data_IF_163667849774
#
_entry.id   IF_163667849774
#
_cell.length_a   1.000
_cell.length_b   1.000
_cell.length_c   1.000
_cell.angle_alpha   90.00
_cell.angle_beta   90.00
_cell.angle_gamma   90.00
#
_symmetry.space_group_name_H-M   'P 1'
#
loop_
_entity.id
_entity.type
_entity.pdbx_description
1 polymer ?
#
# COMPACT_ATOMS: atom_id res chain seq x y z
N UNK A 1 1.14 20.99 -24.96
CA UNK A 1 1.54 19.88 -24.39
C UNK A 1 0.28 18.71 -24.35
N UNK A 2 0.78 17.53 -24.77
CA UNK A 2 0.51 16.39 -24.58
C UNK A 2 -0.45 16.26 -23.07
N UNK A 3 -1.28 15.37 -22.70
CA UNK A 3 -2.60 14.92 -22.01
C UNK A 3 -2.06 13.50 -21.73
N UNK A 4 -1.72 12.85 -20.57
CA UNK A 4 -2.15 11.28 -20.37
C UNK A 4 -3.14 10.94 -21.12
N UNK A 5 -3.21 9.87 -21.51
CA UNK A 5 -4.41 9.09 -22.08
C UNK A 5 -3.98 7.47 -22.02
N UNK A 6 -4.88 6.68 -21.72
CA UNK A 6 -5.15 5.44 -22.44
C UNK A 6 -4.30 4.28 -23.82
N UNK A 7 -3.37 3.45 -23.20
CA UNK A 7 -2.56 3.17 -23.88
C UNK A 7 -0.83 3.62 -23.71
N UNK A 8 -0.94 5.08 -23.07
CA UNK A 8 0.26 6.13 -22.70
C UNK A 8 1.37 5.60 -21.60
N UNK A 9 2.58 5.20 -21.79
CA UNK A 9 3.68 4.72 -20.79
C UNK A 9 3.47 6.04 -20.15
N UNK A 10 3.44 6.46 -18.22
CA UNK A 10 3.95 7.20 -17.76
C UNK A 10 4.67 7.15 -16.91
N UNK A 11 5.35 7.92 -16.64
CA UNK A 11 6.34 7.97 -15.22
C UNK A 11 5.82 9.22 -14.08
N UNK A 12 5.58 8.29 -12.86
CA UNK A 12 5.04 9.34 -12.08
C UNK A 12 5.71 9.51 -10.72
N UNK A 13 5.93 10.94 -9.77
CA UNK A 13 6.31 10.71 -8.28
C UNK A 13 4.95 10.26 -7.71
N UNK A 14 4.95 9.35 -6.59
CA UNK A 14 3.32 9.34 -5.19
C UNK A 14 4.16 8.83 -4.35
N UNK A 15 3.15 9.69 -3.25
CA UNK A 15 3.68 9.64 -1.85
C UNK A 15 1.92 9.03 -1.46
N UNK A 16 2.07 7.89 -1.35
CA UNK A 16 0.30 7.02 -0.33
C UNK A 16 0.57 7.27 0.73
N UNK A 17 -0.27 8.10 1.72
CA UNK A 17 -0.65 7.99 2.70
C UNK A 17 -2.21 7.70 3.50
N UNK A 18 -2.29 7.35 4.88
CA UNK A 18 -3.46 6.22 5.43
C UNK A 18 -3.81 7.65 6.06
N UNK A 19 -5.06 7.75 6.38
CA UNK A 19 -5.74 8.57 7.25
C UNK A 19 -4.97 9.19 8.24
N UNK A 20 -4.34 8.51 8.61
CA UNK A 20 -3.59 9.04 10.03
C UNK A 20 -2.23 9.57 10.07
N UNK A 21 -1.66 10.13 8.63
CA UNK A 21 -0.31 10.64 8.04
C UNK A 21 0.25 9.46 7.77
N UNK A 22 0.17 8.12 8.29
CA UNK A 22 1.58 7.14 8.08
C UNK A 22 1.49 7.27 6.51
N UNK A 23 2.87 6.95 6.22
CA UNK A 23 3.66 6.60 4.70
C UNK A 23 3.56 5.40 4.66
N UNK A 24 2.58 4.94 3.28
CA UNK A 24 2.49 3.42 3.85
C UNK A 24 3.73 2.77 2.49
N UNK A 25 3.74 4.09 1.32
CA UNK A 25 4.85 4.10 0.07
C UNK A 25 4.62 5.28 -0.51
N UNK A 26 6.29 5.15 -0.73
CA UNK A 26 6.74 7.16 -2.07
C UNK A 26 7.77 6.14 -2.94
N UNK A 27 7.60 6.61 -3.64
CA UNK A 27 8.76 6.75 -4.46
C UNK A 27 9.89 7.97 -3.71
N UNK A 28 11.10 7.34 -4.72
CA UNK A 28 12.50 8.71 -4.47
C UNK A 28 12.44 9.29 -6.07
N UNK A 29 13.18 10.61 -5.06
CA UNK A 29 13.10 11.25 -6.60
C UNK A 29 14.14 10.66 -7.59
N UNK A 30 14.78 9.75 -7.30
CA UNK A 30 15.84 9.23 -8.99
C UNK A 30 15.08 7.88 -9.15
N UNK A 31 14.18 7.92 -8.78
CA UNK A 31 13.24 5.92 -9.18
C UNK A 31 11.41 6.54 -9.54
N UNK A 32 11.52 7.14 -10.22
CA UNK A 32 9.58 7.19 -10.69
C UNK A 32 8.88 5.85 -10.74
N UNK A 33 8.10 6.02 -10.16
CA UNK A 33 7.27 4.58 -10.58
C UNK A 33 6.59 4.66 -12.12
N UNK A 34 6.42 3.62 -12.61
CA UNK A 34 6.54 3.42 -14.04
C UNK A 34 5.30 2.68 -14.73
N UNK A 35 4.30 2.93 -15.04
CA UNK A 35 3.55 2.08 -15.59
C UNK A 35 2.38 2.39 -16.87
N UNK A 36 1.92 1.71 -17.51
CA UNK A 36 0.82 2.35 -18.65
C UNK A 36 -0.92 2.17 -18.42
N UNK A 37 -0.91 3.52 -18.90
CA UNK A 37 -2.44 3.54 -18.42
C UNK A 37 -3.52 2.76 -19.36
N UNK A 38 -4.30 1.81 -18.72
CA UNK A 38 -4.98 0.92 -19.34
C UNK A 38 -4.74 -0.47 -18.95
N UNK A 39 -3.99 -1.30 -18.20
CA UNK A 39 -3.28 -2.15 -17.75
C UNK A 39 -3.77 -2.91 -16.81
N UNK A 40 -4.39 -1.84 -15.62
CA UNK A 40 -4.99 -2.51 -14.27
C UNK A 40 -3.79 -2.55 -13.79
N UNK A 41 -2.82 -2.25 -13.73
CA UNK A 41 -1.21 -2.74 -13.19
C UNK A 41 -1.27 -2.04 -11.76
N UNK A 42 -1.74 -0.91 -11.53
CA UNK A 42 -2.62 -0.08 -10.31
C UNK A 42 -3.71 0.18 -10.39
N UNK A 43 -4.08 0.49 -8.76
CA UNK A 43 -5.60 1.06 -8.70
C UNK A 43 -5.84 1.86 -9.86
N UNK A 44 -7.27 1.22 -9.86
CA UNK A 44 -8.06 2.46 -11.06
C UNK A 44 -8.25 3.52 -10.74
N UNK A 45 -8.71 4.03 -9.50
CA UNK A 45 -8.62 5.05 -9.28
C UNK A 45 -7.42 6.29 -9.30
N UNK A 46 -6.11 5.32 -8.97
CA UNK A 46 -4.80 6.29 -9.16
C UNK A 46 -4.94 5.95 -10.73
N UNK A 47 -4.81 5.10 -11.80
CA UNK A 47 -5.06 5.30 -12.94
C UNK A 47 -5.78 6.63 -13.90
N UNK A 48 -6.92 6.23 -12.98
CA UNK A 48 -8.11 7.50 -13.57
C UNK A 48 -7.38 8.53 -13.37
N UNK A 49 -6.80 8.59 -11.92
CA UNK A 49 -6.43 10.24 -11.64
C UNK A 49 -5.21 10.79 -12.51
N UNK A 50 -4.50 10.15 -12.92
CA UNK A 50 -3.27 10.56 -13.98
C UNK A 50 -4.17 10.72 -15.57
N UNK A 51 -5.24 9.97 -15.69
CA UNK A 51 -5.75 10.20 -16.96
C UNK A 51 -5.88 11.88 -16.57
N UNK A 52 -6.02 12.82 -18.23
CA UNK A 52 -5.91 13.99 -18.17
C UNK A 52 -4.69 14.65 -17.91
N UNK A 53 -4.13 14.74 -17.15
CA UNK A 53 -2.96 14.99 -16.71
C UNK A 53 -1.88 15.76 -17.60
N UNK A 54 -0.79 16.69 -17.26
CA UNK A 54 -0.14 17.29 -17.90
C UNK A 54 1.49 16.73 -17.18
N UNK A 55 2.56 16.82 -18.34
CA UNK A 55 3.85 16.99 -17.26
C UNK A 55 3.91 17.86 -16.70
N UNK A 56 4.54 17.36 -15.37
CA UNK A 56 4.81 18.44 -14.29
C UNK A 56 3.63 18.69 -13.13
N UNK A 57 2.20 18.46 -13.88
CA UNK A 57 1.14 18.62 -13.24
C UNK A 57 1.04 17.51 -11.44
N UNK A 58 0.87 18.44 -10.30
CA UNK A 58 0.78 17.23 -9.36
C UNK A 58 -0.57 17.39 -8.63
N UNK A 59 -1.45 16.13 -8.54
CA UNK A 59 -2.64 15.92 -7.88
C UNK A 59 -2.52 15.33 -6.94
N UNK A 60 -3.55 15.53 -6.31
CA UNK A 60 -3.69 14.91 -4.81
C UNK A 60 -5.08 14.30 -4.59
N UNK A 61 -5.11 13.07 -4.71
CA UNK A 61 -6.54 12.13 -4.42
C UNK A 61 -6.45 11.37 -3.40
N UNK A 62 -7.90 11.18 -3.03
CA UNK A 62 -8.41 10.67 -1.76
C UNK A 62 -9.55 9.16 -2.90
N UNK A 63 -8.62 8.18 -2.03
CA UNK A 63 -9.67 6.49 -2.93
C UNK A 63 -9.97 6.10 -1.53
N UNK A 64 -10.88 5.57 -1.67
CA UNK A 64 -11.95 5.44 -0.70
C UNK A 64 -11.38 3.73 -0.23
N UNK A 65 -11.33 2.68 0.93
CA UNK A 65 -11.14 1.80 1.13
C UNK A 65 -11.44 0.35 -0.42
N UNK A 66 -13.01 0.61 -0.33
CA UNK A 66 -13.30 -0.06 -1.01
C UNK A 66 -12.77 0.33 -2.75
N UNK A 67 -12.40 1.36 -3.31
CA UNK A 67 -11.59 1.23 -4.63
C UNK A 67 -9.81 1.02 -4.27
N UNK A 68 -9.57 1.13 -2.96
CA UNK A 68 -8.26 0.60 -2.62
C UNK A 68 -7.90 -0.98 -2.54
N UNK A 69 -7.44 -0.98 -1.41
CA UNK A 69 -7.22 -2.22 -0.69
C UNK A 69 -8.53 -3.62 0.16
N UNK A 70 -9.21 -2.77 0.22
CA UNK A 70 -10.70 -3.39 1.04
C UNK A 70 -10.79 -2.68 2.39
N UNK A 71 -11.78 -2.57 2.73
CA UNK A 71 -11.80 -2.25 5.02
C UNK A 71 -10.99 -3.28 5.24
N UNK A 72 -10.58 -2.59 6.12
CA UNK A 72 -10.34 -3.20 6.95
C UNK A 72 -10.76 -4.27 7.89
N UNK A 73 -10.23 -5.31 7.42
CA UNK A 73 -10.46 -6.79 7.97
C UNK A 73 -10.36 -7.17 9.27
N UNK A 74 -11.13 -7.20 9.94
CA UNK A 74 -11.19 -7.19 11.84
C UNK A 74 -10.71 -8.46 12.14
N UNK A 75 -11.37 -9.78 11.35
CA UNK A 75 -11.22 -11.04 11.68
C UNK A 75 -9.44 -11.35 11.23
N UNK A 76 -8.93 -10.36 10.63
CA UNK A 76 -7.38 -10.69 10.46
C UNK A 76 -6.34 -9.92 11.63
N UNK A 77 -7.44 -9.44 12.63
CA UNK A 77 -6.60 -8.89 14.10
C UNK A 77 -6.86 -10.03 14.84
N UNK A 78 -5.71 -10.84 15.87
CA UNK A 78 -5.99 -11.20 16.95
C UNK A 78 -5.08 -10.69 17.85
N UNK A 79 -5.55 -11.21 18.81
CA UNK A 79 -4.12 -10.90 20.24
C UNK A 79 -3.34 -12.38 20.30
N UNK A 80 -2.11 -12.82 20.04
CA UNK A 80 -1.39 -13.60 20.47
C UNK A 80 -0.55 -13.40 21.73
N UNK A 81 -0.45 -14.64 22.82
CA UNK A 81 0.19 -14.51 23.82
C UNK A 81 1.67 -14.23 23.63
N UNK A 82 2.74 -13.55 24.34
CA UNK A 82 4.17 -13.49 23.89
C UNK A 82 4.84 -15.03 23.93
N UNK A 83 4.44 -15.33 24.88
CA UNK A 83 4.55 -17.33 24.55
C UNK A 83 4.23 -17.69 23.11
N UNK A 84 3.30 -17.38 22.78
CA UNK A 84 3.52 -18.27 21.38
C UNK A 84 4.23 -17.51 20.16
N UNK A 85 4.79 -16.12 20.60
CA UNK A 85 5.69 -15.86 19.71
C UNK A 85 6.90 -16.50 20.33
N UNK A 86 8.05 -16.83 18.73
CA UNK A 86 9.33 -17.68 19.19
C UNK A 86 9.74 -16.73 19.78
N UNK A 87 10.84 -16.88 20.80
CA UNK A 87 11.82 -16.52 21.65
C UNK A 87 12.89 -15.45 20.77
N UNK A 88 12.93 -15.55 19.65
CA UNK A 88 13.67 -15.19 18.64
C UNK A 88 13.45 -13.42 18.39
N UNK A 89 11.84 -13.43 18.35
CA UNK A 89 11.63 -12.71 18.15
C UNK A 89 10.68 -11.62 19.09
N UNK A 90 11.58 -10.07 18.65
CA UNK A 90 11.35 -9.33 20.22
C UNK A 90 9.61 -8.25 19.72
N UNK A 91 8.62 -8.40 20.19
CA UNK A 91 7.52 -7.56 19.71
C UNK A 91 7.53 -6.32 19.80
N UNK A 92 7.92 -6.06 18.55
CA UNK A 92 7.67 -4.34 18.61
C UNK A 92 6.46 -3.62 17.72
N UNK A 93 6.00 -2.77 18.15
CA UNK A 93 4.71 -1.90 17.61
C UNK A 93 5.68 -1.68 16.14
N UNK A 94 4.85 -1.86 15.27
CA UNK A 94 5.24 -1.90 13.92
C UNK A 94 5.96 -2.91 13.05
N UNK A 95 6.50 -4.00 13.96
CA UNK A 95 7.36 -4.82 13.52
C UNK A 95 6.54 -5.94 12.76
N UNK A 96 7.23 -6.16 11.26
CA UNK A 96 6.52 -7.46 10.62
C UNK A 96 7.36 -8.64 10.92
N UNK A 97 6.23 -9.55 11.55
CA UNK A 97 6.98 -11.15 11.73
C UNK A 97 6.00 -12.21 11.03
N UNK A 98 6.89 -13.31 10.24
CA UNK A 98 6.32 -14.09 9.22
C UNK A 98 5.92 -15.42 10.34
N UNK A 99 4.49 -15.49 10.69
CA UNK A 99 3.94 -16.52 11.30
C UNK A 99 3.41 -17.45 10.03
N UNK A 100 3.09 -19.31 10.59
CA UNK A 100 2.44 -20.01 9.90
C UNK A 100 1.61 -20.42 10.37
N UNK A 101 0.48 -20.09 9.86
CA UNK A 101 -0.85 -20.13 10.14
C UNK A 101 -1.03 -21.75 10.34
N UNK A 102 -2.11 -22.12 11.03
CA UNK A 102 -2.98 -22.95 11.62
C UNK A 102 -3.17 -24.34 10.09
N UNK A 103 -3.44 -23.40 8.81
CA UNK A 103 -3.37 -24.07 7.85
C UNK A 103 -2.20 -24.27 6.71
N UNK A 104 -1.30 -23.78 7.60
CA UNK A 104 0.55 -24.31 6.95
C UNK A 104 0.07 -23.10 5.82
N UNK A 105 -0.07 -22.30 5.93
CA UNK A 105 -0.03 -20.63 5.17
C UNK A 105 0.46 -19.92 5.57
N UNK A 106 2.19 -18.91 5.39
CA UNK A 106 2.86 -18.28 5.70
C UNK A 106 2.43 -16.95 5.34
N UNK A 107 2.11 -16.12 6.64
CA UNK A 107 1.83 -14.49 6.54
C UNK A 107 2.80 -14.27 7.54
N UNK A 108 2.92 -12.71 6.54
CA UNK A 108 3.00 -11.43 7.83
C UNK A 108 2.40 -10.53 8.10
N UNK A 109 2.56 -10.85 9.56
CA UNK A 109 1.62 -9.37 10.41
C UNK A 109 2.91 -8.56 11.16
N UNK A 110 1.99 -7.53 11.43
CA UNK A 110 2.14 -5.97 11.82
C UNK A 110 1.74 -6.60 13.12
N UNK A 111 2.74 -6.17 14.14
CA UNK A 111 2.56 -6.39 15.50
C UNK A 111 1.61 -4.29 15.46
N UNK A 112 0.47 -4.76 16.16
CA UNK A 112 -0.17 -3.21 16.08
C UNK A 112 -0.25 -2.65 17.69
N UNK A 113 -0.12 -3.51 18.74
CA UNK A 113 -0.20 -3.18 19.75
C UNK A 113 0.49 -4.04 21.23
N UNK A 114 1.38 -3.62 22.06
CA UNK A 114 2.36 -4.57 22.60
C UNK A 114 1.56 -4.01 24.23
N UNK A 115 1.01 -5.11 25.20
CA UNK A 115 0.73 -4.98 26.47
C UNK A 115 1.00 -5.68 27.08
#
# INVERSE_FOLDING_TARGET
MAKAKEGDRVKVYFTGTLGDGTIFGQTHEDEPFEFTIGEKSVLPKFEGAVIGMKEGENKAILIAPEDAYGPRDKERVFTAEKSEIPDHITPEIGKKIQVQMGSGEMAILTVLEVS
#
